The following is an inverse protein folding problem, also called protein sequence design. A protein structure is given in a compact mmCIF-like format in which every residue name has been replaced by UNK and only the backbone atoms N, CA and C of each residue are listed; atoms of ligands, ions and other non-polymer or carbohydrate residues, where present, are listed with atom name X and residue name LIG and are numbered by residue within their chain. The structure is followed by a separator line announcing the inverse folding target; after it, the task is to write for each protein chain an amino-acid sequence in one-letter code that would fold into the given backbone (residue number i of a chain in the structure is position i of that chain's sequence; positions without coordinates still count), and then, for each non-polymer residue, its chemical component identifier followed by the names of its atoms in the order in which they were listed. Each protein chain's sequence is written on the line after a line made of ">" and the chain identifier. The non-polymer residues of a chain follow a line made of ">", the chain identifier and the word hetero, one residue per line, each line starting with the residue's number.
data_IF_511893662005
#
_entry.id   IF_511893662005
#
_cell.length_a   1.000
_cell.length_b   1.000
_cell.length_c   1.000
_cell.angle_alpha   90.00
_cell.angle_beta   90.00
_cell.angle_gamma   90.00
#
_symmetry.space_group_name_H-M   'P 1'
#
loop_
_entity.id
_entity.type
_entity.pdbx_description
1 polymer ?
#
# COMPACT_ATOMS: atom_id res chain seq x y z
N UNK A 1 8.98 35.01 10.95
CA UNK A 1 7.87 33.69 11.18
C UNK A 1 8.17 32.79 11.86
N UNK A 2 6.99 32.03 11.82
CA UNK A 2 7.53 30.21 12.34
C UNK A 2 6.44 29.05 11.94
N UNK A 3 7.01 28.02 12.51
CA UNK A 3 6.17 26.40 11.68
C UNK A 3 7.23 25.45 11.87
N UNK A 4 8.22 25.19 12.35
CA UNK A 4 9.35 24.33 12.61
C UNK A 4 8.87 23.11 13.50
N UNK A 5 8.99 22.10 12.76
CA UNK A 5 9.82 20.50 13.62
C UNK A 5 10.66 19.90 12.47
N UNK A 6 11.62 20.05 12.99
CA UNK A 6 13.02 19.26 12.41
C UNK A 6 13.70 18.87 13.57
N UNK A 7 14.96 17.82 13.23
CA UNK A 7 16.41 18.51 13.26
C UNK A 7 16.87 17.97 11.58
N UNK A 8 16.58 17.05 11.07
CA UNK A 8 16.81 15.71 10.27
C UNK A 8 16.36 16.63 9.05
N UNK A 9 14.73 16.25 8.42
CA UNK A 9 14.21 15.97 7.52
C UNK A 9 12.94 16.77 6.96
N UNK A 10 12.83 18.01 7.97
CA UNK A 10 11.76 19.07 7.96
C UNK A 10 10.43 18.72 8.51
N UNK A 11 9.56 19.29 8.82
CA UNK A 11 9.12 20.58 8.15
C UNK A 11 10.03 21.93 9.05
N UNK A 12 10.09 22.88 8.04
CA UNK A 12 10.07 24.00 8.67
C UNK A 12 9.60 25.01 7.84
N UNK A 13 8.51 26.25 8.20
CA UNK A 13 7.72 26.95 7.35
C UNK A 13 7.55 28.43 8.28
N UNK A 14 8.22 29.31 6.89
CA UNK A 14 7.97 30.93 7.00
C UNK A 14 7.65 32.02 6.46
N UNK A 15 6.61 32.79 6.60
CA UNK A 15 6.14 34.06 5.87
C UNK A 15 6.19 35.29 7.02
N UNK A 16 6.85 35.85 5.93
CA UNK A 16 8.71 36.15 5.66
C UNK A 16 8.87 36.36 4.01
N UNK A 17 10.71 36.53 3.69
CA UNK A 17 11.13 36.00 2.84
C UNK A 17 11.08 34.42 2.36
N UNK A 18 9.79 33.93 2.32
CA UNK A 18 9.55 32.32 2.38
C UNK A 18 10.33 31.54 2.43
N UNK A 19 10.22 30.80 3.35
CA UNK A 19 10.60 29.44 3.34
C UNK A 19 10.20 27.94 3.12
N UNK A 20 8.58 28.14 2.89
CA UNK A 20 7.44 27.12 1.86
C UNK A 20 6.98 27.87 1.39
N UNK A 21 6.70 27.04 0.33
CA UNK A 21 5.99 27.60 -1.24
C UNK A 21 4.12 27.65 -0.96
N UNK A 22 3.72 26.82 -0.16
CA UNK A 22 2.30 27.27 0.48
C UNK A 22 2.23 26.89 2.10
N UNK A 23 2.37 28.07 2.57
CA UNK A 23 2.57 28.69 4.37
C UNK A 23 1.28 27.92 4.41
N UNK A 24 0.37 28.66 4.08
CA UNK A 24 -0.88 28.01 4.77
C UNK A 24 -1.42 26.60 4.67
N UNK A 25 -1.27 25.29 3.82
CA UNK A 25 -0.89 24.48 3.71
C UNK A 25 -0.02 23.74 4.26
N UNK A 26 0.96 24.45 4.82
CA UNK A 26 2.17 23.17 5.52
C UNK A 26 2.00 23.71 6.97
N UNK A 27 1.44 24.66 7.38
CA UNK A 27 0.90 24.96 8.88
C UNK A 27 -0.42 24.14 9.28
N UNK A 28 -1.25 23.73 8.27
CA UNK A 28 -2.60 23.17 8.11
C UNK A 28 -2.08 21.85 8.27
N UNK A 29 -1.09 21.19 8.09
CA UNK A 29 -0.22 20.10 7.24
C UNK A 29 0.27 19.73 8.72
N UNK A 30 1.29 20.51 9.29
CA UNK A 30 1.81 20.62 10.68
C UNK A 30 1.51 20.09 12.28
N UNK A 31 0.07 20.68 11.93
CA UNK A 31 -0.40 20.02 13.30
C UNK A 31 -0.08 20.31 14.88
N UNK A 32 0.75 21.69 14.66
CA UNK A 32 1.39 22.44 15.64
C UNK A 32 0.33 21.98 17.34
N UNK A 33 -1.07 22.51 17.09
CA UNK A 33 -1.11 22.21 18.56
C UNK A 33 -1.71 20.58 19.01
N UNK A 34 -1.45 19.64 18.01
CA UNK A 34 -1.79 18.58 18.18
C UNK A 34 -3.27 18.33 17.86
N UNK A 35 -4.19 19.11 17.73
CA UNK A 35 -5.55 18.34 17.78
C UNK A 35 -6.21 18.57 16.21
N UNK A 36 -5.57 18.41 15.46
CA UNK A 36 -5.97 18.12 13.57
C UNK A 36 -7.24 18.76 13.31
N UNK A 37 -7.65 20.27 13.49
CA UNK A 37 -8.84 20.54 13.41
C UNK A 37 -8.89 20.72 11.61
N UNK A 38 -7.74 20.82 11.18
CA UNK A 38 -7.74 21.22 9.34
C UNK A 38 -8.17 20.30 8.84
N UNK A 39 -9.09 20.29 6.86
CA UNK A 39 -8.87 18.87 6.02
C UNK A 39 -7.65 18.52 5.71
N UNK A 40 -6.47 19.25 5.61
CA UNK A 40 -5.06 18.69 5.28
C UNK A 40 -4.38 17.98 6.70
N UNK A 41 -4.56 18.25 7.72
CA UNK A 41 -4.08 17.10 8.88
C UNK A 41 -5.61 16.03 8.71
N UNK A 42 -6.36 15.78 8.65
CA UNK A 42 -7.81 15.03 8.52
C UNK A 42 -6.92 13.35 7.53
N UNK A 43 -6.72 14.71 6.10
CA UNK A 43 -6.43 13.54 5.24
C UNK A 43 -4.55 13.08 5.38
N UNK A 44 -3.94 13.58 5.90
CA UNK A 44 -3.15 12.88 6.57
C UNK A 44 -2.93 11.68 7.09
N UNK A 45 -3.76 11.70 8.19
CA UNK A 45 -3.88 10.79 9.38
C UNK A 45 -4.91 9.53 8.87
N UNK A 46 -5.89 10.18 8.07
CA UNK A 46 -6.47 8.79 7.30
C UNK A 46 -5.65 8.51 6.11
N UNK A 47 -4.84 8.68 5.49
CA UNK A 47 -3.69 8.02 4.14
C UNK A 47 -2.87 7.09 5.26
N UNK A 48 -2.48 8.03 6.05
CA UNK A 48 -1.46 6.82 7.47
C UNK A 48 -2.16 5.92 7.72
N UNK A 49 -3.35 6.27 8.57
CA UNK A 49 -3.94 4.59 9.32
C UNK A 49 -4.32 3.63 7.65
N UNK A 50 -4.74 4.38 6.54
CA UNK A 50 -5.12 3.28 5.58
C UNK A 50 -4.11 2.65 5.00
N UNK A 51 -2.93 3.25 4.63
CA UNK A 51 -1.57 3.13 4.25
C UNK A 51 -1.21 1.86 5.57
N UNK A 52 -1.53 1.77 6.64
CA UNK A 52 -1.00 0.82 7.98
C UNK A 52 -1.72 -0.25 7.43
N UNK A 53 -3.12 -0.04 7.09
CA UNK A 53 -3.93 -1.20 7.30
C UNK A 53 -3.93 -1.92 5.86
N UNK A 54 -3.05 -1.25 4.85
CA UNK A 54 -3.32 -1.89 3.35
C UNK A 54 -1.87 -2.21 3.75
N UNK A 55 -0.92 -2.01 4.39
CA UNK A 55 0.19 -2.86 4.37
C UNK A 55 -0.38 -4.37 5.52
N UNK A 56 -0.60 -4.62 6.35
CA UNK A 56 -1.07 -5.12 6.97
C UNK A 56 -2.09 -6.22 6.33
N UNK A 57 -3.14 -5.70 5.67
CA UNK A 57 -3.94 -6.74 4.52
C UNK A 57 -3.01 -7.47 3.39
N UNK A 58 -1.95 -6.76 3.02
CA UNK A 58 -0.86 -7.00 1.76
C UNK A 58 0.10 -8.42 2.07
N UNK A 59 0.55 -8.18 3.83
CA UNK A 59 0.71 -9.15 4.16
C UNK A 59 0.30 -10.63 4.30
N UNK A 60 -1.00 -10.35 4.87
CA UNK A 60 -1.90 -11.13 4.78
C UNK A 60 -2.16 -11.74 3.75
N UNK A 61 -2.18 -11.11 2.57
CA UNK A 61 -2.28 -11.78 0.93
C UNK A 61 -0.86 -12.49 0.94
N UNK A 62 0.43 -12.17 1.04
CA UNK A 62 1.56 -13.15 0.70
C UNK A 62 1.47 -14.57 1.71
N UNK A 63 0.80 -14.65 2.98
CA UNK A 63 0.95 -14.96 3.64
C UNK A 63 -0.03 -16.41 2.86
N UNK A 64 -1.28 -15.77 2.03
CA UNK A 64 -2.20 -17.19 2.02
C UNK A 64 -1.94 -17.77 0.69
N UNK A 65 -0.65 -16.61 -0.27
CA UNK A 65 -0.09 -16.85 -1.15
C UNK A 65 1.20 -18.61 -0.80
N UNK A 66 1.79 -18.41 0.31
CA UNK A 66 2.97 -18.89 0.47
C UNK A 66 2.42 -20.75 1.53
N UNK A 67 0.64 -20.16 2.21
CA UNK A 67 0.13 -21.45 2.05
C UNK A 67 -0.85 -22.50 0.94
N UNK A 68 -0.65 -21.69 -0.17
CA UNK A 68 -1.12 -22.52 -1.36
C UNK A 68 0.21 -22.74 -1.56
N UNK A 69 1.50 -22.25 -1.98
CA UNK A 69 2.47 -22.67 -2.77
C UNK A 69 2.74 -23.96 -1.35
N UNK A 70 2.87 -24.06 -0.32
CA UNK A 70 3.08 -25.13 0.43
C UNK A 70 1.71 -26.24 0.58
N UNK A 71 0.58 -25.88 -0.13
CA UNK A 71 -0.56 -27.12 -0.08
C UNK A 71 -0.03 -27.77 -1.54
N UNK A 72 0.21 -26.92 -2.87
CA UNK A 72 0.87 -27.76 -3.88
C UNK A 72 1.85 -28.80 -3.50
N UNK A 73 2.59 -28.77 -2.60
CA UNK A 73 3.55 -29.96 -2.34
C UNK A 73 2.75 -31.26 -1.17
N UNK A 74 2.03 -30.77 -0.27
CA UNK A 74 2.02 -31.02 1.13
C UNK A 74 0.50 -31.60 0.42
N UNK A 75 -0.62 -31.44 -0.01
CA UNK A 75 -1.72 -31.68 -0.06
C UNK A 75 -2.72 -32.21 -1.85
N UNK A 76 -1.85 -32.84 -2.61
CA UNK A 76 -1.78 -32.87 -3.90
C UNK A 76 -3.71 -33.13 -3.89
N UNK A 77 -4.52 -34.08 -3.46
CA UNK A 77 -5.89 -33.93 -3.90
C UNK A 77 -7.06 -32.65 -3.61
N UNK A 78 -6.36 -31.83 -2.56
CA UNK A 78 -6.83 -30.46 -2.18
C UNK A 78 -7.44 -29.39 -2.58
N UNK A 79 -7.83 -29.77 -4.26
CA UNK A 79 -8.12 -29.12 -5.44
C UNK A 79 -9.08 -27.80 -5.37
N UNK A 80 -10.12 -27.81 -4.01
CA UNK A 80 -11.08 -26.88 -4.05
C UNK A 80 -10.54 -25.71 -2.69
N UNK A 81 -9.42 -26.46 -2.04
CA UNK A 81 -8.70 -25.70 -0.87
C UNK A 81 -7.85 -24.70 -1.44
N UNK A 82 -7.06 -25.53 -2.55
CA UNK A 82 -6.08 -24.20 -3.33
C UNK A 82 -6.70 -23.42 -3.78
N UNK A 83 -7.65 -23.66 -4.44
CA UNK A 83 -8.50 -22.77 -5.32
C UNK A 83 -9.55 -20.97 -4.33
N UNK A 84 -9.83 -21.70 -3.44
CA UNK A 84 -10.25 -21.00 -2.20
C UNK A 84 -9.35 -20.11 -1.41
N UNK A 85 -7.76 -20.43 -1.22
CA UNK A 85 -6.72 -19.66 -0.72
C UNK A 85 -6.38 -18.97 -1.95
N UNK A 86 -6.66 -19.22 -3.40
CA UNK A 86 -5.97 -18.26 -4.32
C UNK A 86 -6.82 -17.47 -4.78
N UNK A 87 -8.35 -17.57 -4.48
CA UNK A 87 -9.42 -16.77 -4.68
C UNK A 87 -9.40 -15.66 -3.68
N UNK A 88 -9.24 -16.18 -2.22
CA UNK A 88 -8.78 -15.48 -1.00
C UNK A 88 -8.19 -14.18 -1.30
N UNK A 89 -6.98 -15.03 -1.20
CA UNK A 89 -5.48 -14.18 -1.70
C UNK A 89 -5.88 -12.81 -2.37
N UNK A 90 -6.51 -13.14 -3.74
CA UNK A 90 -6.39 -12.31 -4.54
C UNK A 90 -7.38 -10.83 -3.96
N UNK A 91 -8.81 -11.56 -3.10
CA UNK A 91 -9.68 -10.81 -2.82
C UNK A 91 -9.20 -9.73 -1.82
N UNK A 92 -8.04 -10.00 -0.75
CA UNK A 92 -7.65 -9.47 0.40
C UNK A 92 -6.51 -8.37 -0.33
N UNK A 93 -5.52 -8.83 -0.84
CA UNK A 93 -4.67 -8.01 -1.92
C UNK A 93 -5.75 -6.77 -2.64
N UNK A 94 -6.52 -7.37 -3.52
CA UNK A 94 -7.80 -6.12 -4.00
C UNK A 94 -8.25 -5.09 -3.20
N UNK A 95 -8.87 -5.44 -1.73
CA UNK A 95 -9.32 -4.64 -0.87
C UNK A 95 -8.06 -3.86 -0.21
N UNK A 96 -7.03 -4.26 -0.13
CA UNK A 96 -5.76 -3.76 0.18
C UNK A 96 -4.77 -2.66 -0.54
N UNK A 97 -5.27 -2.94 -2.54
CA UNK A 97 -4.76 -1.72 -3.14
C UNK A 97 -6.22 -0.78 -3.41
N UNK A 98 -7.45 -1.53 -3.57
CA UNK A 98 -8.24 -0.16 -3.41
C UNK A 98 -8.15 0.24 -2.19
N UNK A 99 -8.39 0.04 -1.31
CA UNK A 99 -8.18 1.20 0.08
C UNK A 99 -7.36 2.04 0.02
N UNK A 100 -5.91 1.65 -0.37
CA UNK A 100 -4.86 2.93 -0.35
C UNK A 100 -5.17 3.92 -1.54
N UNK A 101 -6.04 3.56 -2.66
CA UNK A 101 -5.74 4.18 -3.86
C UNK A 101 -7.15 5.29 -3.35
N UNK A 102 -8.15 4.64 -2.56
CA UNK A 102 -9.74 5.08 -2.38
C UNK A 102 -9.32 6.33 -1.17
N UNK A 103 -7.92 6.10 -0.49
CA UNK A 103 -8.07 6.87 0.70
C UNK A 103 -7.19 8.58 -0.03
N UNK A 104 -6.89 8.70 -1.27
CA UNK A 104 -6.45 9.67 -2.19
C UNK A 104 -5.02 9.52 -1.88
N UNK A 105 -4.45 8.54 -1.83
CA UNK A 105 -3.03 8.91 -1.23
C UNK A 105 -2.01 9.46 -2.52
N UNK A 106 -2.12 9.09 -3.62
CA UNK A 106 -1.15 9.67 -4.19
C UNK A 106 -1.82 11.27 -4.65
N UNK A 107 -2.77 11.70 -4.69
CA UNK A 107 -3.38 13.12 -4.38
C UNK A 107 -2.60 14.02 -3.23
N UNK A 108 -3.01 13.48 -2.10
CA UNK A 108 -2.18 13.97 -1.13
C UNK A 108 -0.38 13.89 -1.17
N UNK A 109 0.26 12.94 -1.73
CA UNK A 109 1.16 12.94 -2.03
C UNK A 109 2.16 14.10 -3.25
N UNK A 110 0.86 14.80 -3.75
CA UNK A 110 1.25 15.40 -5.34
C UNK A 110 0.99 16.61 -4.68
N UNK A 111 -0.03 17.08 -3.66
CA UNK A 111 0.00 18.20 -2.77
C UNK A 111 1.30 18.61 -1.66
N UNK A 112 1.69 17.38 -1.19
CA UNK A 112 2.75 17.22 -0.12
C UNK A 112 4.31 17.58 -1.25
N UNK A 113 4.29 17.57 -2.33
CA UNK A 113 5.38 17.69 -3.03
C UNK A 113 4.92 19.21 -3.67
N UNK A 114 3.67 19.28 -3.84
CA UNK A 114 3.74 21.00 -4.68
C UNK A 114 4.02 21.55 -3.78
N UNK A 115 3.81 21.75 -2.53
CA UNK A 115 3.62 22.53 -0.76
C UNK A 115 4.75 22.90 -0.70
N UNK A 116 5.60 21.79 -0.76
CA UNK A 116 7.64 22.48 -0.63
C UNK A 116 7.67 22.57 0.67
N UNK A 117 7.08 21.73 1.78
CA UNK A 117 7.32 22.10 2.81
C UNK A 117 8.07 21.76 3.97
N UNK A 118 9.43 20.55 3.56
CA UNK A 118 10.47 20.45 4.00
C UNK A 118 11.84 20.54 3.38
N UNK A 119 12.83 20.34 3.82
CA UNK A 119 14.06 20.84 3.15
C UNK A 119 14.81 19.59 2.19
N UNK A 120 15.75 19.78 1.34
CA UNK A 120 15.74 18.71 0.33
C UNK A 120 15.83 17.20 0.57
N UNK A 121 16.42 17.13 1.89
CA UNK A 121 16.46 16.12 2.21
C UNK A 121 15.06 15.13 2.43
N UNK A 122 13.79 16.18 3.06
CA UNK A 122 12.83 15.67 3.44
C UNK A 122 11.59 15.77 2.12
N UNK A 123 12.00 16.39 1.35
CA UNK A 123 11.55 16.08 -0.07
C UNK A 123 12.02 15.28 -1.15
N UNK A 124 13.34 14.49 -1.00
CA UNK A 124 13.64 13.72 -1.44
C UNK A 124 13.23 12.13 -1.10
N UNK A 125 12.42 12.15 0.15
CA UNK A 125 12.09 10.94 1.13
C UNK A 125 10.99 10.89 0.49
N UNK A 126 9.60 12.29 0.49
CA UNK A 126 8.68 12.82 0.06
C UNK A 126 8.90 11.53 -1.77
N UNK A 127 9.55 12.36 -2.63
CA UNK A 127 9.60 11.82 -3.97
C UNK A 127 9.79 10.03 -3.98
N UNK A 128 10.80 9.18 -3.34
CA UNK A 128 11.03 8.23 -2.35
C UNK A 128 9.44 7.27 -2.02
N UNK A 129 8.68 8.20 -1.02
CA UNK A 129 7.41 7.67 -1.23
C UNK A 129 6.55 7.50 -1.81
N UNK A 130 6.74 8.36 -2.73
CA UNK A 130 5.55 8.82 -3.88
C UNK A 130 5.91 7.35 -5.10
N UNK A 131 7.15 6.92 -5.19
CA UNK A 131 7.96 5.82 -5.87
C UNK A 131 7.39 4.89 -4.90
N UNK A 132 7.83 4.39 -3.56
CA UNK A 132 7.24 3.12 -3.17
C UNK A 132 5.81 3.33 -3.26
N UNK A 133 4.88 4.20 -3.34
CA UNK A 133 3.96 3.92 -3.57
C UNK A 133 3.31 3.34 -4.71
N UNK A 134 3.94 3.92 -6.04
CA UNK A 134 3.80 3.29 -7.66
C UNK A 134 3.87 1.63 -7.68
N UNK A 135 4.96 1.48 -6.72
CA UNK A 135 5.90 0.28 -6.81
C UNK A 135 5.00 -0.68 -5.91
N UNK A 136 4.18 -0.38 -4.59
CA UNK A 136 3.29 -1.00 -3.86
C UNK A 136 1.83 -1.34 -4.99
N UNK A 137 1.30 0.04 -6.01
CA UNK A 137 0.21 -0.26 -6.43
C UNK A 137 0.34 -1.34 -7.60
N UNK A 138 1.86 -1.09 -8.09
CA UNK A 138 1.94 -2.38 -9.29
C UNK A 138 2.42 -3.50 -8.59
N UNK A 139 3.14 -3.85 -7.79
CA UNK A 139 3.15 -5.24 -7.19
C UNK A 139 2.38 -5.92 -6.41
N UNK A 140 1.44 -5.06 -6.19
CA UNK A 140 -0.37 -5.73 -5.38
C UNK A 140 -1.57 -5.83 -6.83
N UNK A 141 -1.57 -5.22 -7.60
CA UNK A 141 -1.95 -5.44 -8.72
C UNK A 141 -1.65 -6.42 -9.26
N UNK A 142 -0.78 -6.58 -9.98
CA UNK A 142 0.00 -8.01 -10.29
C UNK A 142 -0.19 -9.10 -9.89
N UNK A 143 0.13 -8.73 -8.58
CA UNK A 143 0.15 -10.20 -7.63
C UNK A 143 -1.48 -10.55 -7.09
N UNK A 144 -2.33 -10.00 -7.47
CA UNK A 144 -3.62 -10.16 -6.73
C UNK A 144 -4.43 -10.61 -8.60
N UNK A 145 -3.81 -10.36 -9.47
CA UNK A 145 -3.92 -11.12 -10.99
C UNK A 145 -3.48 -12.14 -11.11
N UNK A 146 -2.21 -12.80 -10.42
CA UNK A 146 -1.79 -13.69 -10.53
C UNK A 146 -2.34 -14.60 -9.95
N UNK A 147 -2.77 -14.60 -8.51
CA UNK A 147 -3.44 -14.89 -7.35
C UNK A 147 -4.58 -15.61 -8.41
N UNK A 148 -5.27 -14.70 -9.36
CA UNK A 148 -6.88 -14.79 -10.26
C UNK A 148 -6.32 -16.24 -11.15
N UNK A 149 -5.79 -15.65 -11.95
CA UNK A 149 -5.18 -16.52 -12.72
C UNK A 149 -4.57 -18.03 -12.51
N UNK A 150 -4.30 -17.92 -11.37
CA UNK A 150 -3.77 -18.97 -10.11
C UNK A 150 -4.81 -19.85 -10.06
N UNK A 151 -5.86 -19.33 -9.44
CA UNK A 151 -7.01 -20.06 -9.13
C UNK A 151 -7.50 -21.09 -9.88
N UNK A 152 -8.27 -20.99 -10.99
CA UNK A 152 -8.28 -21.85 -12.04
C UNK A 152 -7.11 -23.12 -12.64
N UNK A 153 -5.95 -22.74 -12.97
CA UNK A 153 -4.90 -23.83 -12.92
C UNK A 153 -4.55 -25.07 -12.08
N UNK A 154 -4.64 -24.12 -10.22
CA UNK A 154 -4.86 -25.06 -9.05
C UNK A 154 -5.81 -25.79 -9.35
N UNK A 155 -7.20 -25.17 -9.76
CA UNK A 155 -8.37 -26.32 -9.69
C UNK A 155 -8.43 -27.12 -10.45
N UNK A 156 -7.67 -26.83 -12.22
CA UNK A 156 -8.05 -28.08 -13.35
C UNK A 156 -6.74 -29.15 -13.44
N UNK A 157 -5.30 -28.08 -12.72
CA UNK A 157 -4.08 -29.44 -13.42
C UNK A 157 -3.72 -29.86 -11.55
N UNK A 158 -3.76 -28.72 -10.41
CA UNK A 158 -3.42 -28.84 -9.24
C UNK A 158 -3.80 -30.23 -8.35
N UNK A 159 -4.47 -31.08 -8.88
CA UNK A 159 -5.14 -32.25 -8.41
C UNK A 159 -5.02 -33.06 -9.66
N UNK A 160 -4.61 -33.56 -10.44
CA UNK A 160 -4.71 -34.41 -11.54
C UNK A 160 -3.18 -35.09 -11.72
N UNK A 161 -2.31 -34.87 -11.35
CA UNK A 161 -0.75 -35.62 -10.74
C UNK A 161 -0.76 -36.65 -10.76
N UNK A 162 -1.41 -37.65 -10.02
CA UNK A 162 -2.22 -38.67 -9.23
C UNK A 162 -3.79 -38.77 -9.70
N UNK A 163 -3.49 -40.34 -10.37
CA UNK A 163 -4.74 -40.55 -10.71
C UNK A 163 -4.97 -40.67 -12.52
N UNK A 164 -3.89 -40.59 -13.24
CA UNK A 164 -3.55 -40.19 -14.88
C UNK A 164 -3.48 -42.45 -14.83
N UNK A 165 -4.62 -43.08 -15.40
CA UNK A 165 -5.19 -44.21 -15.27
C UNK A 165 -4.31 -45.19 -16.63
N UNK A 166 -2.54 -44.43 -16.76
CA UNK A 166 -2.41 -45.04 -18.00
C UNK A 166 -0.92 -46.09 -16.75
N UNK A 167 -1.05 -46.26 -16.46
CA UNK A 167 -0.18 -47.23 -15.58
C UNK A 167 -0.89 -48.13 -14.56
N UNK A 168 -0.90 -49.49 -14.62
CA UNK A 168 -1.51 -51.16 -14.08
C UNK A 168 -0.17 -51.01 -13.40
#
# INVERSE_FOLDING_TARGET
>A
YFCARSPIVGLYCQDGSNECKTFNWCRDFADIPGTCPTVVCKTHQTVLRVTAWSFILAAIGIVLDLVDIISIFTLPDAVVFKSGVNIFSCLVKFIAFTAIIGAGTWGFLAELIAAECFNSDGMSLVGSAAGAYLLYCTLQSVSAILSLCLAPLSAYYGGKLQGVPYVK
#
